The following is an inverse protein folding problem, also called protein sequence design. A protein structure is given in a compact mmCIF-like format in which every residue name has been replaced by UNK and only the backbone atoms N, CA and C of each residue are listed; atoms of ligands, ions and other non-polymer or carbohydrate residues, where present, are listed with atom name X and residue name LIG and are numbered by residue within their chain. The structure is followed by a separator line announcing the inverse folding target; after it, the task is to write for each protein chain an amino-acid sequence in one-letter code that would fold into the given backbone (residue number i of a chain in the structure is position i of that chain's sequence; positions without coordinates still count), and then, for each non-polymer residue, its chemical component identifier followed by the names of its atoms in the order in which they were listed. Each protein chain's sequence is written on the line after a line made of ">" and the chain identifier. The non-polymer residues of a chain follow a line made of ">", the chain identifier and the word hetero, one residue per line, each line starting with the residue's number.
data_IF_865505444020
#
_entry.id   IF_865505444020
#
_cell.length_a   1.000
_cell.length_b   1.000
_cell.length_c   1.000
_cell.angle_alpha   90.00
_cell.angle_beta   90.00
_cell.angle_gamma   90.00
#
_symmetry.space_group_name_H-M   'P 1'
#
loop_
_entity.id
_entity.type
_entity.pdbx_description
1 polymer ?
#
# COMPACT_ATOMS: atom_id res chain seq x y z
N UNK A 1 2.54 -14.79 30.01
CA UNK A 1 2.57 -13.74 29.23
C UNK A 1 2.45 -14.48 27.92
N UNK A 2 1.33 -14.28 26.93
CA UNK A 2 1.32 -14.71 25.24
C UNK A 2 2.55 -14.00 24.82
N UNK A 3 3.59 -14.54 23.96
CA UNK A 3 4.43 -13.88 23.15
C UNK A 3 4.04 -14.32 21.53
N UNK A 4 4.43 -13.18 20.73
CA UNK A 4 4.13 -13.72 19.29
C UNK A 4 5.05 -13.21 18.38
N UNK A 5 5.82 -13.80 17.42
CA UNK A 5 6.44 -13.57 16.53
C UNK A 5 5.73 -13.08 15.82
N UNK A 6 6.04 -11.30 15.24
CA UNK A 6 5.73 -10.62 13.97
C UNK A 6 6.63 -10.66 13.09
N UNK A 7 6.10 -10.83 11.72
CA UNK A 7 7.18 -10.57 10.92
C UNK A 7 6.26 -9.45 10.06
N UNK A 8 6.91 -8.57 9.30
CA UNK A 8 6.52 -7.83 8.51
C UNK A 8 7.31 -7.83 6.75
N UNK A 9 6.77 -8.34 6.00
CA UNK A 9 6.93 -8.41 4.48
C UNK A 9 7.11 -7.02 3.82
N UNK A 10 7.73 -6.27 3.46
CA UNK A 10 7.68 -5.50 2.56
C UNK A 10 8.66 -5.47 1.09
N UNK A 11 8.06 -4.66 0.40
CA UNK A 11 8.85 -4.56 -1.16
C UNK A 11 10.39 -4.61 -1.10
N UNK A 12 10.90 -4.15 -0.30
CA UNK A 12 12.07 -3.48 0.09
C UNK A 12 12.97 -4.48 1.08
N UNK A 13 12.37 -4.76 2.05
CA UNK A 13 12.72 -5.05 3.38
C UNK A 13 11.90 -6.19 4.00
N UNK A 14 12.03 -7.20 4.79
CA UNK A 14 11.42 -7.42 5.81
C UNK A 14 12.00 -7.57 7.19
N UNK A 15 11.42 -7.05 8.08
CA UNK A 15 11.64 -7.24 9.53
C UNK A 15 10.93 -8.53 10.65
N UNK A 16 11.08 -8.70 11.51
CA UNK A 16 11.07 -9.79 12.26
C UNK A 16 11.54 -9.30 14.19
N UNK A 17 10.54 -9.36 14.92
CA UNK A 17 10.30 -9.16 16.40
C UNK A 17 9.56 -9.90 16.88
N UNK A 18 9.79 -10.34 17.98
CA UNK A 18 9.00 -11.54 19.40
C UNK A 18 8.21 -10.36 20.17
N UNK A 19 7.30 -10.26 20.12
CA UNK A 19 6.52 -9.43 20.86
C UNK A 19 5.94 -10.16 21.91
N UNK A 20 5.70 -9.00 23.29
CA UNK A 20 5.16 -9.25 24.55
C UNK A 20 3.62 -9.39 24.16
N UNK A 21 3.03 -9.44 25.31
CA UNK A 21 1.13 -8.98 25.03
C UNK A 21 1.03 -7.45 25.28
N UNK A 22 2.05 -7.02 25.75
CA UNK A 22 2.16 -5.57 25.67
C UNK A 22 2.43 -4.65 23.94
N UNK A 23 2.35 -5.43 23.60
CA UNK A 23 2.96 -4.82 21.90
C UNK A 23 4.07 -4.28 21.79
N UNK A 24 4.91 -4.27 22.69
CA UNK A 24 6.39 -3.50 22.83
C UNK A 24 7.38 -3.76 21.66
N UNK A 25 7.48 -2.47 20.68
CA UNK A 25 8.61 -2.34 19.82
C UNK A 25 9.92 -2.36 20.60
N UNK A 26 10.98 -3.40 20.38
CA UNK A 26 12.12 -3.48 19.72
C UNK A 26 13.19 -3.29 18.66
N UNK A 27 14.08 -2.78 18.79
CA UNK A 27 14.97 -3.28 17.15
C UNK A 27 14.62 -4.34 16.99
N UNK A 28 14.19 -4.37 15.97
CA UNK A 28 13.87 -5.42 14.88
C UNK A 28 15.18 -6.46 14.47
N UNK A 29 14.91 -7.86 13.80
CA UNK A 29 15.74 -8.30 12.72
C UNK A 29 15.45 -7.87 12.02
N UNK A 30 16.37 -7.49 10.85
CA UNK A 30 15.90 -6.46 9.49
C UNK A 30 16.73 -7.56 8.36
N UNK A 31 16.45 -7.35 7.07
CA UNK A 31 16.78 -7.62 6.11
C UNK A 31 16.67 -7.10 4.79
N UNK A 32 17.32 -6.12 4.10
CA UNK A 32 16.91 -4.91 2.68
C UNK A 32 17.41 -5.74 1.49
N UNK A 33 16.35 -6.20 0.80
CA UNK A 33 16.64 -6.51 -0.72
C UNK A 33 16.17 -5.40 -2.37
N UNK A 34 16.64 -4.40 -1.89
CA UNK A 34 15.78 -3.24 -2.67
C UNK A 34 15.95 -3.76 -4.51
N UNK A 35 14.95 -3.69 -4.95
CA UNK A 35 14.72 -4.46 -6.17
C UNK A 35 14.47 -5.40 -6.29
N UNK A 36 15.14 -6.52 -5.82
CA UNK A 36 14.56 -7.95 -5.65
C UNK A 36 13.29 -8.45 -5.64
N UNK A 37 13.22 -9.48 -7.40
CA UNK A 37 12.02 -9.79 -7.40
C UNK A 37 12.03 -11.31 -7.69
N UNK A 38 13.26 -12.11 -7.27
CA UNK A 38 13.02 -13.86 -6.84
C UNK A 38 12.50 -13.82 -5.65
N UNK A 39 11.75 -14.72 -6.08
CA UNK A 39 10.21 -15.23 -4.84
C UNK A 39 11.45 -16.38 -3.75
N UNK A 40 12.26 -16.96 -4.49
CA UNK A 40 13.13 -17.53 -3.68
C UNK A 40 14.24 -17.15 -2.49
N UNK A 41 14.91 -15.84 -3.27
CA UNK A 41 15.54 -15.68 -2.55
C UNK A 41 14.94 -15.18 -1.78
N UNK A 42 13.97 -13.60 -1.74
CA UNK A 42 13.65 -13.02 -0.74
C UNK A 42 12.91 -14.31 0.52
N UNK A 43 12.52 -15.38 0.25
CA UNK A 43 11.52 -16.11 1.08
C UNK A 43 13.28 -16.70 2.01
N UNK A 44 14.49 -16.47 1.70
CA UNK A 44 15.34 -17.34 2.05
C UNK A 44 15.79 -15.87 3.00
N UNK A 45 15.58 -14.74 2.74
CA UNK A 45 16.12 -13.54 3.59
C UNK A 45 14.76 -12.71 4.64
N UNK A 46 13.50 -14.08 4.34
CA UNK A 46 12.64 -13.58 5.17
C UNK A 46 13.01 -15.26 6.38
N UNK A 47 13.04 -15.84 5.94
CA UNK A 47 13.82 -17.07 6.89
C UNK A 47 14.55 -16.44 7.95
N UNK A 48 16.16 -16.17 7.53
CA UNK A 48 16.86 -15.56 7.94
C UNK A 48 16.73 -14.05 9.45
N UNK A 49 16.00 -13.24 8.70
CA UNK A 49 15.03 -12.76 9.79
C UNK A 49 14.24 -13.06 10.90
N UNK A 50 13.54 -14.40 10.83
CA UNK A 50 13.29 -14.84 11.62
C UNK A 50 13.65 -15.54 12.55
N UNK A 51 14.73 -16.63 11.71
CA UNK A 51 15.75 -17.21 12.77
C UNK A 51 16.58 -16.38 13.73
N UNK A 52 16.95 -14.94 13.20
CA UNK A 52 17.43 -13.96 13.72
C UNK A 52 16.61 -13.46 15.37
N UNK A 53 15.07 -13.48 14.38
CA UNK A 53 14.36 -12.59 15.83
C UNK A 53 14.25 -13.74 16.94
N UNK A 54 13.71 -15.68 16.43
CA UNK A 54 13.43 -15.74 17.62
C UNK A 54 15.05 -16.36 18.42
N UNK A 55 16.11 -15.98 18.45
CA UNK A 55 17.14 -16.40 18.78
C UNK A 55 16.98 -16.51 20.58
N UNK A 56 16.83 -17.59 21.09
CA UNK A 56 17.42 -17.61 22.44
C UNK A 56 15.90 -17.50 23.03
N UNK A 57 14.41 -16.76 22.56
CA UNK A 57 13.05 -16.80 22.66
C UNK A 57 12.12 -17.85 22.06
N UNK A 58 11.07 -18.33 23.02
CA UNK A 58 10.18 -18.84 22.31
C UNK A 58 8.79 -17.95 21.91
N UNK A 59 7.55 -18.42 21.08
CA UNK A 59 6.36 -17.71 20.75
C UNK A 59 5.38 -18.27 20.84
N UNK A 60 4.40 -18.28 21.23
CA UNK A 60 3.03 -18.63 21.06
C UNK A 60 2.45 -18.87 19.98
N UNK A 61 2.76 -17.81 18.62
CA UNK A 61 2.23 -17.68 17.91
C UNK A 61 2.71 -16.47 16.81
N UNK A 62 2.54 -16.80 15.53
CA UNK A 62 3.35 -15.96 14.61
C UNK A 62 1.98 -15.33 13.90
N UNK A 63 2.49 -13.45 13.72
CA UNK A 63 1.42 -13.00 12.81
C UNK A 63 2.44 -12.28 11.92
N UNK A 64 1.75 -12.40 10.35
CA UNK A 64 2.66 -11.77 9.31
C UNK A 64 1.56 -10.88 9.05
N UNK A 65 2.45 -9.83 8.06
CA UNK A 65 2.37 -8.72 7.37
C UNK A 65 2.91 -8.71 5.99
N UNK A 66 2.20 -8.42 5.45
CA UNK A 66 2.76 -9.09 3.85
C UNK A 66 2.30 -7.89 2.76
N UNK A 67 3.32 -7.37 1.74
CA UNK A 67 2.90 -6.36 0.41
C UNK A 67 1.60 -7.54 0.07
N UNK A 68 0.63 -6.57 -0.44
CA UNK A 68 -0.61 -7.06 -1.47
C UNK A 68 -0.04 -7.27 -2.61
N UNK A 69 -1.26 -7.20 -3.43
CA UNK A 69 -1.20 -7.54 -4.94
C UNK A 69 0.18 -8.22 -5.67
N UNK A 70 0.78 -8.61 -4.92
CA UNK A 70 1.84 -9.96 -5.53
C UNK A 70 1.51 -10.83 -6.21
N UNK A 71 1.91 -11.03 -7.84
CA UNK A 71 1.46 -12.97 -8.28
C UNK A 71 2.60 -13.33 -8.61
N UNK A 72 2.64 -14.84 -8.12
CA UNK A 72 3.58 -16.23 -8.82
C UNK A 72 2.35 -16.79 -9.20
N UNK A 73 3.46 -17.38 -11.00
CA UNK A 73 2.74 -18.30 -11.62
C UNK A 73 4.06 -19.56 -10.95
N UNK A 74 2.74 -20.73 -10.77
CA UNK A 74 3.91 -21.66 -9.79
C UNK A 74 3.68 -22.77 -10.74
N UNK A 75 4.67 -23.68 -11.34
CA UNK A 75 4.18 -25.47 -11.66
C UNK A 75 3.63 -26.14 -10.89
N UNK A 76 3.24 -27.21 -11.33
CA UNK A 76 2.77 -28.67 -10.87
C UNK A 76 3.32 -28.59 -9.29
N UNK A 77 4.67 -28.66 -9.54
CA UNK A 77 5.88 -28.94 -8.22
C UNK A 77 5.88 -27.50 -7.33
N UNK A 78 5.12 -26.63 -7.54
CA UNK A 78 5.30 -25.76 -6.75
C UNK A 78 6.55 -24.71 -7.31
N UNK A 79 7.10 -24.94 -8.15
CA UNK A 79 8.59 -23.91 -8.93
C UNK A 79 8.00 -23.04 -9.43
N UNK A 80 8.68 -21.69 -8.85
CA UNK A 80 7.63 -20.48 -9.50
C UNK A 80 8.55 -20.47 -11.16
N UNK A 81 7.55 -19.62 -11.67
CA UNK A 81 7.86 -19.98 -13.41
C UNK A 81 7.87 -18.18 -13.95
N UNK A 82 7.60 -17.13 -13.01
CA UNK A 82 7.64 -15.93 -12.78
C UNK A 82 8.63 -15.21 -11.59
N UNK A 83 8.90 -13.98 -11.63
CA UNK A 83 9.42 -13.56 -10.93
C UNK A 83 8.26 -12.73 -9.98
N UNK A 84 8.56 -12.24 -8.81
CA UNK A 84 7.44 -11.41 -8.05
C UNK A 84 6.44 -10.71 -8.53
N UNK A 85 5.60 -10.42 -9.08
CA UNK A 85 5.35 -9.37 -10.13
C UNK A 85 4.26 -8.59 -9.26
N UNK A 86 4.61 -7.36 -8.81
CA UNK A 86 4.40 -6.57 -7.55
C UNK A 86 3.77 -5.59 -8.36
N UNK A 87 2.56 -4.33 -7.40
CA UNK A 87 2.20 -3.50 -7.39
C UNK A 87 2.89 -2.60 -8.73
N UNK A 88 4.11 -1.97 -8.86
CA UNK A 88 4.87 -1.76 -9.43
C UNK A 88 5.05 -1.88 -10.79
N UNK A 89 4.68 -3.20 -11.20
CA UNK A 89 4.34 -3.82 -12.15
C UNK A 89 3.60 -2.96 -13.50
N UNK A 90 3.93 -2.11 -14.33
CA UNK A 90 3.12 -1.70 -15.36
C UNK A 90 3.13 -2.27 -16.75
N UNK A 91 3.91 -3.30 -17.09
CA UNK A 91 3.61 -4.42 -18.43
C UNK A 91 2.08 -5.04 -18.60
N UNK A 92 1.42 -4.20 -17.14
CA UNK A 92 -0.31 -4.98 -17.79
C UNK A 92 -1.02 -4.01 -18.25
N UNK A 93 -0.33 -3.03 -18.47
CA UNK A 93 -1.33 -1.33 -18.86
C UNK A 93 -2.41 -1.89 -20.14
N UNK A 94 -2.13 -2.37 -21.09
CA UNK A 94 -2.71 -2.52 -22.33
C UNK A 94 -3.99 -3.87 -22.04
N UNK A 95 -3.53 -4.52 -20.95
CA UNK A 95 -4.30 -6.22 -20.70
C UNK A 95 -5.64 -5.01 -19.75
N UNK A 96 -5.30 -4.58 -18.99
CA UNK A 96 -6.38 -3.95 -18.02
C UNK A 96 -7.23 -2.59 -18.98
N UNK A 97 -6.80 -2.05 -20.08
CA UNK A 97 -7.73 -0.90 -20.73
C UNK A 97 -8.33 -2.54 -21.96
N UNK A 98 -7.85 -3.33 -22.25
CA UNK A 98 -8.89 -4.01 -22.88
C UNK A 98 -10.11 -5.25 -21.74
N UNK A 99 -9.85 -5.25 -20.45
CA UNK A 99 -10.50 -5.56 -19.89
C UNK A 99 -11.57 -4.34 -19.77
N UNK A 100 -11.04 -3.33 -19.36
CA UNK A 100 -11.67 -2.30 -18.80
C UNK A 100 -13.34 -1.73 -20.32
N UNK A 101 -12.66 -2.26 -21.55
CA UNK A 101 -13.61 -2.18 -22.59
C UNK A 101 -14.58 -3.52 -23.02
N UNK A 102 -14.30 -4.35 -22.19
CA UNK A 102 -15.30 -5.66 -21.98
C UNK A 102 -16.18 -5.73 -21.04
N UNK A 103 -15.50 -5.16 -19.92
CA UNK A 103 -16.14 -5.37 -18.39
C UNK A 103 -16.90 -3.72 -17.93
N UNK A 104 -17.51 -3.57 -16.76
CA UNK A 104 -17.93 -2.56 -15.84
C UNK A 104 -17.14 -2.72 -15.12
N UNK A 105 -16.23 -1.23 -14.94
CA UNK A 105 -14.92 -1.27 -14.34
C UNK A 105 -15.77 -0.37 -13.24
N UNK A 106 -16.82 -0.07 -12.78
CA UNK A 106 -17.69 0.65 -11.78
C UNK A 106 -18.33 -0.94 -11.09
N UNK A 107 -18.90 -1.47 -11.73
CA UNK A 107 -19.62 -2.81 -11.39
C UNK A 107 -18.25 -3.92 -10.80
N UNK A 108 -17.24 -3.89 -11.21
CA UNK A 108 -16.00 -4.66 -10.79
C UNK A 108 -15.70 -3.96 -9.51
N UNK A 109 -15.08 -2.63 -9.30
CA UNK A 109 -14.92 -1.85 -8.20
C UNK A 109 -15.76 -2.26 -6.93
N UNK A 110 -17.03 -2.17 -7.19
CA UNK A 110 -18.14 -2.30 -6.32
C UNK A 110 -18.21 -3.79 -5.92
N UNK A 111 -17.85 -4.87 -6.61
CA UNK A 111 -17.52 -6.21 -5.89
C UNK A 111 -16.79 -6.27 -5.83
N UNK A 112 -15.35 -6.10 -6.00
CA UNK A 112 -14.25 -6.44 -5.93
C UNK A 112 -13.12 -5.29 -4.66
N UNK A 113 -13.87 -4.34 -4.40
CA UNK A 113 -13.19 -3.26 -3.61
C UNK A 113 -12.04 -2.66 -4.34
N UNK A 114 -11.58 -3.47 -5.92
CA UNK A 114 -10.56 -2.70 -6.58
C UNK A 114 -10.87 -2.06 -7.84
N UNK A 115 -10.01 -1.83 -8.35
CA UNK A 115 -9.97 -0.78 -9.65
C UNK A 115 -9.56 -1.85 -11.36
N UNK A 116 -9.91 -1.88 -11.88
CA UNK A 116 -8.95 -2.43 -13.36
C UNK A 116 -7.47 -1.77 -13.56
N UNK A 117 -6.90 -1.90 -12.55
CA UNK A 117 -5.49 -1.47 -12.46
C UNK A 117 -4.19 -2.64 -12.67
N UNK A 118 -3.50 -2.05 -13.28
CA UNK A 118 -1.39 -2.64 -13.18
C UNK A 118 -0.95 -3.04 -11.90
N UNK A 119 -1.78 -2.67 -10.95
CA UNK A 119 -1.52 -3.15 -9.40
C UNK A 119 -2.30 -4.48 -9.57
N UNK A 120 -2.85 -4.72 -9.55
CA UNK A 120 -4.11 -5.78 -9.13
C UNK A 120 -4.13 -7.04 -10.19
N UNK A 121 -4.35 -8.19 -9.98
CA UNK A 121 -4.13 -9.73 -10.81
C UNK A 121 -4.72 -9.68 -11.49
N UNK A 122 -6.40 -9.31 -12.02
CA UNK A 122 -6.92 -9.40 -13.25
C UNK A 122 -6.22 -8.51 -14.76
N UNK A 123 -5.58 -7.65 -14.51
CA UNK A 123 -5.00 -7.35 -15.51
C UNK A 123 -3.18 -8.05 -15.51
N UNK A 124 -2.81 -8.36 -14.49
CA UNK A 124 -1.59 -9.42 -14.97
C UNK A 124 -1.73 -10.45 -15.59
N UNK A 125 -3.00 -10.94 -15.34
CA UNK A 125 -3.10 -12.92 -15.57
C UNK A 125 -4.14 -12.41 -16.58
N UNK A 126 -4.93 -11.14 -17.40
CA UNK A 126 -4.45 -10.83 -18.76
C UNK A 126 -3.34 -10.72 -19.75
N UNK A 127 -2.67 -9.59 -18.91
CA UNK A 127 -1.07 -9.64 -19.79
C UNK A 127 0.11 -11.25 -19.76
N UNK A 128 -0.25 -11.91 -18.64
CA UNK A 128 0.46 -13.04 -18.48
C UNK A 128 -0.40 -13.87 -19.39
N UNK A 129 -1.57 -14.12 -19.92
CA UNK A 129 -2.04 -15.02 -20.72
C UNK A 129 -1.67 -14.70 -22.43
N UNK A 130 -2.08 -12.85 -22.54
CA UNK A 130 -1.53 -13.00 -24.18
C UNK A 130 -0.07 -12.56 -24.35
N UNK A 131 1.09 -11.72 -23.47
CA UNK A 131 2.51 -12.00 -23.65
C UNK A 131 3.16 -12.68 -23.16
N UNK A 132 2.62 -14.28 -22.59
CA UNK A 132 3.63 -15.25 -21.60
C UNK A 132 2.65 -16.22 -21.97
N UNK A 133 2.34 -16.47 -22.99
CA UNK A 133 0.95 -17.81 -23.25
C UNK A 133 1.17 -19.08 -22.70
N UNK A 134 2.72 -19.58 -22.48
CA UNK A 134 3.50 -21.12 -22.56
C UNK A 134 3.38 -20.61 -21.03
N UNK A 135 3.96 -20.18 -20.28
CA UNK A 135 4.23 -19.61 -18.96
C UNK A 135 2.72 -19.76 -18.09
N UNK A 136 1.84 -19.01 -18.71
CA UNK A 136 0.47 -19.05 -17.86
C UNK A 136 -0.32 -20.31 -18.38
N UNK A 137 -0.23 -21.31 -19.79
CA UNK A 137 -0.73 -22.59 -19.52
C UNK A 137 0.35 -24.09 -18.92
N UNK A 138 1.56 -23.57 -18.63
CA UNK A 138 2.31 -24.50 -17.50
C UNK A 138 2.45 -24.23 -16.24
N UNK A 139 1.83 -22.61 -15.71
CA UNK A 139 1.32 -23.11 -14.41
C UNK A 139 0.46 -23.45 -13.97
N UNK A 140 0.78 -24.52 -13.17
CA UNK A 140 -0.65 -25.36 -12.21
C UNK A 140 -1.04 -24.13 -11.53
N UNK A 141 -0.37 -23.32 -10.30
CA UNK A 141 -1.24 -22.34 -9.79
C UNK A 141 -0.96 -20.99 -9.26
N UNK A 142 -1.56 -20.18 -9.21
CA UNK A 142 -1.25 -18.71 -9.23
C UNK A 142 -1.66 -18.42 -8.00
N UNK A 143 -0.56 -17.79 -7.24
CA UNK A 143 -0.40 -17.38 -5.90
C UNK A 143 0.01 -16.17 -5.23
N UNK A 144 0.00 -15.38 -3.99
CA UNK A 144 0.48 -14.15 -3.87
C UNK A 144 2.27 -14.80 -2.97
N UNK A 145 2.90 -13.90 -3.10
CA UNK A 145 4.05 -13.83 -2.55
C UNK A 145 4.51 -14.49 -1.16
N UNK A 146 2.87 -14.03 -0.42
CA UNK A 146 2.85 -14.37 0.69
C UNK A 146 2.54 -15.75 1.19
N UNK A 147 1.75 -16.55 0.08
CA UNK A 147 1.61 -17.63 0.48
C UNK A 147 2.23 -18.41 -0.50
N UNK A 148 3.03 -18.23 -1.22
CA UNK A 148 4.54 -19.10 -1.35
C UNK A 148 5.35 -18.79 -0.50
N UNK A 149 5.53 -17.80 0.67
CA UNK A 149 6.09 -17.61 1.59
C UNK A 149 6.01 -18.87 2.29
N UNK A 150 4.50 -18.60 2.96
CA UNK A 150 4.11 -19.90 3.92
C UNK A 150 4.35 -21.05 3.52
N UNK A 151 4.17 -21.42 1.84
CA UNK A 151 3.99 -23.00 1.59
C UNK A 151 6.04 -23.08 1.24
N UNK A 152 6.72 -22.30 1.69
CA UNK A 152 8.29 -22.96 1.83
C UNK A 152 8.63 -22.91 3.30
N UNK A 153 7.79 -22.03 4.10
CA UNK A 153 8.21 -22.26 5.50
C UNK A 153 7.77 -23.56 6.12
N UNK A 154 6.25 -23.99 5.76
CA UNK A 154 5.64 -25.07 6.21
C UNK A 154 5.76 -26.60 5.40
N UNK A 155 6.23 -26.13 4.38
CA UNK A 155 6.39 -27.08 3.17
C UNK A 155 5.81 -28.07 2.96
N UNK A 156 4.85 -27.27 2.73
CA UNK A 156 3.33 -27.66 1.70
C UNK A 156 2.69 -26.38 1.30
N UNK A 157 1.10 -26.59 0.51
CA UNK A 157 0.56 -25.78 -0.13
C UNK A 157 -0.36 -25.52 1.07
N UNK A 158 -0.62 -23.59 0.88
CA UNK A 158 -1.29 -23.10 1.70
C UNK A 158 -2.65 -22.76 1.35
N UNK A 159 -3.17 -22.45 1.90
CA UNK A 159 -4.95 -21.62 1.79
C UNK A 159 -4.54 -19.74 1.83
N UNK A 160 -5.15 -19.29 1.16
CA UNK A 160 -5.20 -17.61 1.21
C UNK A 160 -5.64 -16.91 1.75
N UNK A 161 -5.76 -16.33 2.75
CA UNK A 161 -6.55 -15.51 3.84
C UNK A 161 -7.20 -14.26 2.75
N UNK A 162 -8.11 -14.27 3.55
CA UNK A 162 -9.51 -13.26 3.48
C UNK A 162 -8.52 -12.08 3.15
N UNK A 163 -8.11 -11.13 3.81
CA UNK A 163 -7.14 -10.05 3.71
C UNK A 163 -6.31 -9.92 2.43
N UNK A 164 -5.21 -10.92 2.45
CA UNK A 164 -4.84 -11.43 1.17
C UNK A 164 -5.45 -11.79 -0.36
N UNK A 165 -6.68 -12.22 -0.14
CA UNK A 165 -7.65 -12.74 -1.19
C UNK A 165 -7.95 -11.28 -1.72
N UNK A 166 -8.56 -10.70 -0.94
CA UNK A 166 -8.89 -9.19 -1.47
C UNK A 166 -8.57 -8.36 -2.17
N UNK A 167 -6.87 -7.99 -1.54
CA UNK A 167 -5.96 -7.32 -1.79
C UNK A 167 -5.30 -8.20 -3.69
N UNK A 168 -6.07 -8.72 -4.10
CA UNK A 168 -5.75 -9.21 -5.47
C UNK A 168 -6.64 -8.39 -6.28
N UNK A 169 -7.53 -8.25 -6.23
CA UNK A 169 -8.56 -7.52 -7.18
C UNK A 169 -9.50 -8.82 -8.07
N UNK A 170 -9.17 -9.75 -7.58
CA UNK A 170 -10.13 -11.00 -7.54
C UNK A 170 -11.38 -12.02 -6.28
N UNK A 171 -11.38 -11.42 -5.44
CA UNK A 171 -12.62 -11.67 -4.27
C UNK A 171 -13.02 -10.75 -4.30
N UNK A 172 -14.70 -11.48 -4.57
CA UNK A 172 -15.95 -10.37 -4.39
C UNK A 172 -16.06 -10.28 -2.94
N UNK A 173 -16.40 -9.06 -2.54
CA UNK A 173 -16.83 -8.57 -1.15
C UNK A 173 -17.68 -9.35 -0.23
N UNK A 174 -18.46 -9.59 -0.91
CA UNK A 174 -19.81 -9.80 -0.51
C UNK A 174 -20.10 -11.58 -0.20
N UNK A 175 -19.44 -12.31 -1.07
CA UNK A 175 -19.02 -13.88 -0.74
C UNK A 175 -18.55 -14.08 -0.18
N UNK A 176 -17.08 -13.44 -0.32
CA UNK A 176 -15.91 -13.66 0.01
C UNK A 176 -15.23 -15.23 -0.37
N UNK A 177 -15.35 -15.29 -1.84
CA UNK A 177 -14.93 -16.02 -2.97
C UNK A 177 -14.81 -15.48 -4.16
N UNK A 178 -14.11 -16.32 -4.83
CA UNK A 178 -13.06 -15.62 -6.20
C UNK A 178 -14.42 -15.26 -6.75
N UNK A 179 -14.24 -13.95 -7.55
CA UNK A 179 -15.20 -13.23 -8.55
C UNK A 179 -15.47 -14.33 -9.80
N UNK A 180 -16.43 -14.24 -10.32
CA UNK A 180 -16.76 -15.96 -11.09
C UNK A 180 -16.88 -14.89 -12.21
N UNK A 181 -17.19 -13.75 -12.81
CA UNK A 181 -17.06 -13.10 -13.78
C UNK A 181 -15.82 -12.66 -14.30
N UNK A 182 -14.74 -12.13 -13.20
CA UNK A 182 -13.48 -12.01 -13.58
C UNK A 182 -12.94 -13.21 -13.98
N UNK A 183 -13.25 -14.35 -13.35
CA UNK A 183 -12.62 -15.94 -13.71
C UNK A 183 -13.13 -15.99 -15.10
N UNK A 184 -13.91 -15.94 -15.11
CA UNK A 184 -14.44 -16.57 -16.84
C UNK A 184 -14.33 -15.74 -17.50
N UNK A 185 -14.18 -14.34 -17.84
CA UNK A 185 -13.72 -13.36 -18.33
C UNK A 185 -11.80 -13.39 -18.52
N UNK A 186 -11.23 -13.85 -18.09
CA UNK A 186 -9.98 -14.36 -17.36
C UNK A 186 -9.60 -15.88 -18.08
N UNK A 187 -10.95 -16.90 -18.47
CA UNK A 187 -10.43 -18.40 -18.67
C UNK A 187 -9.60 -19.11 -17.70
N UNK A 188 -9.71 -18.76 -16.83
CA UNK A 188 -8.91 -19.15 -14.84
C UNK A 188 -9.64 -19.96 -14.42
N UNK A 189 -9.57 -21.07 -14.25
CA UNK A 189 -9.96 -21.79 -13.72
C UNK A 189 -9.90 -21.49 -11.67
N UNK A 190 -11.02 -22.27 -11.25
CA UNK A 190 -10.58 -21.54 -9.36
C UNK A 190 -9.90 -22.19 -8.85
N UNK A 191 -9.62 -23.68 -9.85
CA UNK A 191 -8.94 -24.79 -9.00
C UNK A 191 -7.31 -24.47 -9.09
N UNK A 192 -6.89 -23.16 -10.00
CA UNK A 192 -5.32 -22.81 -10.53
C UNK A 192 -5.28 -21.59 -9.24
N UNK A 193 -6.27 -21.25 -8.26
CA UNK A 193 -6.16 -20.12 -7.43
C UNK A 193 -6.24 -21.09 -6.00
N UNK A 194 -5.36 -20.27 -4.67
CA UNK A 194 -5.38 -20.78 -3.73
C UNK A 194 -7.12 -20.78 -3.14
N UNK A 195 -7.11 -22.05 -2.12
CA UNK A 195 -8.68 -21.82 -1.15
C UNK A 195 -8.15 -20.69 -0.36
N UNK A 196 -9.41 -20.00 -0.12
CA UNK A 196 -9.48 -19.21 1.28
C UNK A 196 -10.28 -19.21 2.24
N UNK A 197 -8.99 -18.85 3.33
CA UNK A 197 -9.49 -20.11 5.02
C UNK A 197 -8.30 -18.76 5.60
N UNK A 198 -9.02 -18.12 6.70
CA UNK A 198 -8.90 -17.46 7.70
C UNK A 198 -8.16 -18.61 9.24
N UNK A 199 -8.55 -20.11 8.30
CA UNK A 199 -7.96 -20.65 9.69
C UNK A 199 -6.26 -20.61 10.04
N UNK A 200 -6.01 -21.09 11.49
CA UNK A 200 -4.49 -20.72 11.65
C UNK A 200 -4.20 -22.04 11.09
N UNK A 201 -2.61 -22.45 10.74
CA UNK A 201 -1.86 -23.77 10.39
C UNK A 201 -0.68 -23.60 11.22
N UNK A 202 -0.99 -24.36 12.23
CA UNK A 202 -0.09 -24.61 13.61
C UNK A 202 -0.38 -23.44 14.51
N UNK A 203 1.10 -22.39 14.77
CA UNK A 203 1.12 -21.36 15.45
C UNK A 203 1.31 -20.22 14.47
N UNK A 204 1.37 -20.43 13.22
CA UNK A 204 0.87 -19.60 11.91
C UNK A 204 -0.33 -18.79 11.40
N UNK A 205 -0.54 -17.86 12.09
CA UNK A 205 -2.16 -16.94 12.03
C UNK A 205 -1.88 -16.58 9.98
N UNK A 206 -3.22 -16.47 9.65
CA UNK A 206 -3.29 -16.08 8.18
C UNK A 206 -2.62 -14.48 7.58
N UNK A 207 -1.98 -14.47 6.85
CA UNK A 207 -0.92 -13.39 6.40
C UNK A 207 -1.75 -12.30 6.47
N UNK A 208 -1.83 -10.91 6.59
CA UNK A 208 -2.69 -9.59 6.47
C UNK A 208 -1.67 -8.82 6.04
N UNK A 209 -2.60 -8.04 4.67
CA UNK A 209 -2.43 -7.23 3.91
C UNK A 209 -1.38 -6.07 4.49
N UNK A 210 -0.37 -5.30 4.56
CA UNK A 210 0.64 -5.14 5.26
C UNK A 210 -0.14 -3.71 5.28
N UNK A 211 -1.06 -2.67 4.18
CA UNK A 211 -1.65 -1.49 4.07
C UNK A 211 -2.59 -2.01 5.79
N UNK A 212 -3.01 -3.01 6.12
CA UNK A 212 -3.83 -2.89 6.82
C UNK A 212 -3.32 -3.21 8.76
N UNK A 213 -2.42 -4.20 8.36
CA UNK A 213 -1.10 -4.05 9.57
C UNK A 213 -0.62 -2.58 10.04
N UNK A 214 -0.59 -1.48 9.16
CA UNK A 214 0.10 -0.38 9.40
C UNK A 214 -1.00 0.35 10.04
N UNK A 215 -2.61 0.51 9.83
CA UNK A 215 -3.34 0.69 9.88
C UNK A 215 -3.43 0.74 11.75
N UNK A 216 -3.64 -0.45 11.55
CA UNK A 216 -3.76 -1.54 13.31
C UNK A 216 -2.78 -0.96 13.99
N UNK A 217 -1.38 -1.18 13.45
CA UNK A 217 -0.14 -0.83 14.72
C UNK A 217 0.04 0.82 14.93
N UNK A 218 -0.37 1.34 13.72
CA UNK A 218 -0.79 3.32 14.44
C UNK A 218 -1.91 3.08 14.96
N UNK A 219 -3.15 2.74 15.33
CA UNK A 219 -4.29 2.44 15.89
C UNK A 219 -5.04 3.36 15.09
N UNK A 220 -5.06 2.93 14.13
CA UNK A 220 -6.22 3.83 13.41
C UNK A 220 -7.18 2.84 12.93
N UNK A 221 -7.61 2.50 13.88
CA UNK A 221 -8.93 1.67 13.54
C UNK A 221 -10.22 1.93 13.76
N UNK A 222 -10.85 2.97 13.72
CA UNK A 222 -12.45 4.06 13.27
C UNK A 222 -11.97 4.07 11.92
N UNK A 223 -13.77 4.52 11.65
CA UNK A 223 -13.81 5.79 10.58
C UNK A 223 -13.13 6.69 10.49
N UNK A 224 -13.37 7.52 11.89
CA UNK A 224 -12.99 8.99 11.72
C UNK A 224 -11.25 9.00 11.82
N UNK A 225 -10.44 7.97 11.66
CA UNK A 225 -9.40 8.74 12.18
C UNK A 225 -8.53 7.37 11.59
N UNK A 226 -7.72 8.25 10.35
CA UNK A 226 -6.78 7.88 9.25
C UNK A 226 -5.73 7.94 9.26
N UNK A 227 -4.99 6.72 9.11
CA UNK A 227 -3.41 6.52 8.91
C UNK A 227 -2.83 7.49 7.57
N UNK A 228 -2.28 8.67 7.69
CA UNK A 228 -1.53 9.21 6.44
C UNK A 228 0.15 8.69 6.56
N UNK A 229 0.55 7.33 5.29
CA UNK A 229 1.57 7.01 5.61
C UNK A 229 2.49 7.22 4.42
N UNK A 230 3.33 7.50 4.94
CA UNK A 230 4.55 7.74 3.46
C UNK A 230 5.73 7.88 3.62
N UNK A 231 5.99 6.56 3.05
CA UNK A 231 7.25 5.43 3.13
C UNK A 231 7.89 6.01 1.13
N UNK A 232 8.13 4.32 0.78
CA UNK A 232 8.63 4.24 -0.72
C UNK A 232 7.55 5.27 -1.97
N UNK A 233 6.33 4.68 -1.30
CA UNK A 233 4.55 5.16 -1.99
C UNK A 233 4.00 6.00 -0.90
N UNK A 234 3.10 6.35 -0.87
CA UNK A 234 1.94 7.13 0.08
C UNK A 234 0.92 6.40 -0.10
N UNK A 235 -0.38 6.28 1.27
CA UNK A 235 -1.29 6.07 1.13
C UNK A 235 -2.07 7.06 2.20
N UNK A 236 -3.51 6.94 2.43
CA UNK A 236 -4.08 7.65 3.47
C UNK A 236 -5.51 6.73 3.74
N UNK A 237 -5.66 5.98 4.57
CA UNK A 237 -6.65 4.98 4.92
C UNK A 237 -7.37 5.14 6.47
N UNK A 238 -8.18 4.40 6.17
CA UNK A 238 -9.09 4.27 7.03
C UNK A 238 -9.37 2.63 7.80
N UNK A 239 -9.34 2.25 9.00
CA UNK A 239 -9.80 0.94 8.60
C UNK A 239 -10.85 0.34 9.99
N UNK A 240 -11.74 -0.33 10.10
CA UNK A 240 -12.58 -0.19 10.35
C UNK A 240 -13.83 -1.42 10.65
N UNK A 241 -15.14 -2.22 11.14
CA UNK A 241 -16.15 -3.05 11.39
C UNK A 241 -17.18 -2.70 10.70
N UNK A 242 -17.27 -3.52 9.88
CA UNK A 242 -18.56 -3.29 9.02
C UNK A 242 -18.65 -4.83 8.22
N UNK A 243 -20.60 -4.80 8.38
CA UNK A 243 -20.94 -6.16 7.83
C UNK A 243 -21.13 -6.29 6.27
N UNK A 244 -21.22 -4.90 5.75
CA UNK A 244 -21.52 -4.44 4.37
C UNK A 244 -20.28 -3.10 4.03
N UNK A 245 -19.91 -4.16 2.95
CA UNK A 245 -18.33 -3.35 2.52
C UNK A 245 -18.75 -2.55 1.55
N UNK A 246 -18.92 -1.67 1.15
CA UNK A 246 -19.42 -1.16 -0.14
C UNK A 246 -18.08 0.44 -0.31
N UNK A 247 -17.22 -0.12 -1.24
CA UNK A 247 -16.21 0.34 -1.82
C UNK A 247 -16.51 2.29 -2.77
N UNK A 248 -15.53 2.93 -1.58
CA UNK A 248 -16.06 4.40 -2.37
C UNK A 248 -15.05 4.60 -3.99
N UNK A 249 -16.09 5.13 -4.74
CA UNK A 249 -15.22 5.70 -6.26
C UNK A 249 -13.93 6.31 -6.02
N UNK A 250 -12.83 5.84 -6.66
CA UNK A 250 -11.51 6.24 -6.41
C UNK A 250 -10.58 5.87 -5.18
N UNK A 251 -11.32 5.10 -4.31
CA UNK A 251 -10.47 4.56 -3.64
C UNK A 251 -10.66 3.07 -3.67
N UNK A 252 -9.99 2.33 -2.56
CA UNK A 252 -10.00 0.73 -3.00
C UNK A 252 -10.39 0.59 -1.40
N UNK A 253 -11.12 -0.85 -1.39
CA UNK A 253 -11.60 -1.51 -0.27
C UNK A 253 -11.19 -2.97 -0.54
N UNK A 254 -10.03 -3.06 1.03
CA UNK A 254 -10.23 -4.79 1.15
C UNK A 254 -10.38 -5.27 2.74
N UNK A 255 -10.73 -6.55 2.67
CA UNK A 255 -10.80 -7.49 4.18
C UNK A 255 -9.75 -7.33 5.07
N UNK A 256 -9.54 -7.45 6.00
CA UNK A 256 -8.79 -7.36 6.71
C UNK A 256 -9.00 -8.68 7.98
N UNK A 257 -9.83 -9.07 8.30
CA UNK A 257 -10.57 -10.46 8.70
C UNK A 257 -11.91 -10.56 8.38
N UNK A 258 -12.80 -11.19 8.87
CA UNK A 258 -14.21 -11.63 9.02
C UNK A 258 -14.88 -10.22 9.67
N UNK A 259 -14.70 -9.30 9.80
CA UNK A 259 -15.70 -8.23 10.60
C UNK A 259 -14.62 -6.94 9.95
N UNK A 260 -13.63 -6.84 9.75
CA UNK A 260 -13.29 -5.67 9.89
C UNK A 260 -12.25 -5.58 7.80
N UNK A 261 -12.54 -4.58 7.21
CA UNK A 261 -12.15 -3.53 6.12
C UNK A 261 -11.03 -2.52 6.17
N UNK A 262 -9.94 -2.61 5.45
CA UNK A 262 -9.24 -1.42 5.21
C UNK A 262 -9.78 -0.64 3.99
N UNK A 263 -10.58 0.82 4.19
CA UNK A 263 -10.62 1.41 2.95
C UNK A 263 -9.68 2.78 2.49
N UNK A 264 -9.34 3.15 1.66
CA UNK A 264 -8.25 4.10 1.26
C UNK A 264 -8.18 4.44 -0.12
N UNK A 265 -7.01 5.48 -0.14
CA UNK A 265 -6.05 5.76 -1.23
C UNK A 265 -4.66 5.39 -1.15
N UNK A 266 -4.21 5.33 -2.35
CA UNK A 266 -3.39 5.07 -2.27
C UNK A 266 -2.63 5.88 -3.82
N UNK A 267 -1.35 6.41 -3.15
CA UNK A 267 -0.45 7.18 -4.05
C UNK A 267 1.01 5.99 -4.91
N UNK A 268 1.64 6.46 -5.83
CA UNK A 268 2.73 5.79 -5.88
C UNK A 268 3.72 6.98 -5.89
N UNK A 269 3.54 7.90 -5.90
CA UNK A 269 4.67 9.03 -5.83
C UNK A 269 4.10 8.90 -3.63
N UNK A 270 5.72 9.32 -3.48
CA UNK A 270 6.24 9.54 -1.99
C UNK A 270 7.16 9.78 -2.18
N UNK A 271 8.35 8.96 -0.81
CA UNK A 271 9.28 9.43 -0.65
C UNK A 271 10.30 8.99 -1.33
N UNK A 272 10.18 8.01 -2.79
CA UNK A 272 10.51 7.87 -3.94
C UNK A 272 10.42 9.40 -4.72
N UNK A 273 9.19 9.84 -4.70
CA UNK A 273 9.66 10.94 -5.53
C UNK A 273 10.60 12.03 -5.35
N UNK A 274 10.37 12.24 -3.25
CA UNK A 274 11.58 13.32 -2.77
C UNK A 274 13.07 12.51 -3.19
N UNK A 275 13.08 11.14 -3.08
CA UNK A 275 14.73 10.89 -3.69
C UNK A 275 14.71 11.37 -4.72
N UNK A 276 14.10 11.08 -6.12
CA UNK A 276 14.43 11.53 -7.22
C UNK A 276 14.28 13.06 -7.26
N UNK A 277 13.89 13.94 -6.53
CA UNK A 277 14.10 14.67 -6.40
C UNK A 277 15.38 15.47 -6.45
N UNK A 278 15.82 15.04 -5.13
CA UNK A 278 16.94 14.95 -4.70
C UNK A 278 18.21 14.92 -5.20
N UNK A 279 18.47 13.19 -5.69
CA UNK A 279 19.31 13.36 -6.66
C UNK A 279 19.28 13.87 -8.05
N UNK A 280 18.02 14.13 -8.54
CA UNK A 280 17.67 14.71 -10.12
C UNK A 280 18.35 16.01 -9.50
N UNK A 281 17.78 17.12 -8.76
CA UNK A 281 17.83 18.43 -8.86
C UNK A 281 19.27 19.15 -7.82
N UNK A 282 19.60 17.62 -7.35
CA UNK A 282 20.35 18.34 -6.20
C UNK A 282 19.98 19.45 -5.05
N UNK A 283 18.61 19.63 -5.02
CA UNK A 283 18.18 20.55 -3.81
C UNK A 283 19.11 20.90 -3.41
N UNK A 284 19.84 19.57 -1.96
CA UNK A 284 20.91 19.98 -1.01
C UNK A 284 19.93 19.92 0.36
N UNK A 285 19.15 19.62 0.62
CA UNK A 285 18.86 19.21 2.07
C UNK A 285 18.49 20.92 3.04
N UNK A 286 18.45 21.78 2.04
CA UNK A 286 18.07 23.34 2.58
C UNK A 286 16.74 22.97 2.88
N UNK A 287 16.35 23.70 4.28
CA UNK A 287 15.23 24.18 5.07
C UNK A 287 14.19 24.53 4.19
N UNK A 288 12.43 24.29 4.02
CA UNK A 288 11.86 24.81 3.23
C UNK A 288 10.61 25.69 4.72
N UNK A 289 11.02 25.77 5.96
CA UNK A 289 10.29 26.09 7.27
C UNK A 289 10.33 27.81 6.73
N UNK A 290 11.27 28.14 6.06
CA UNK A 290 10.52 30.07 6.15
C UNK A 290 10.41 30.12 5.02
N UNK A 291 9.80 29.47 3.73
CA UNK A 291 9.34 29.55 2.69
C UNK A 291 7.90 30.00 2.77
N UNK A 292 7.51 30.63 1.96
CA UNK A 292 5.91 30.68 1.60
C UNK A 292 5.36 29.97 0.59
N UNK A 293 4.05 29.42 1.30
CA UNK A 293 3.49 28.39 0.09
C UNK A 293 3.35 29.31 -1.55
N UNK A 294 4.07 28.31 -2.38
CA UNK A 294 3.42 28.57 -3.89
C UNK A 294 4.28 29.97 -3.93
N UNK A 295 5.31 30.37 -3.71
CA UNK A 295 6.18 31.22 -4.12
C UNK A 295 6.93 31.32 -5.39
N UNK A 296 7.03 29.62 -5.65
CA UNK A 296 7.95 28.93 -6.87
C UNK A 296 7.59 29.04 -7.99
N UNK A 297 5.84 29.62 -8.04
CA UNK A 297 4.95 29.71 -9.37
C UNK A 297 4.84 28.55 -10.06
N UNK A 298 5.56 26.96 -9.66
CA UNK A 298 5.42 26.30 -10.68
C UNK A 298 4.09 25.26 -9.85
N UNK A 299 3.77 24.71 -10.77
CA UNK A 299 2.39 23.43 -10.56
C UNK A 299 3.37 22.16 -10.70
N UNK A 300 3.25 21.42 -10.07
CA UNK A 300 3.89 19.78 -10.22
C UNK A 300 2.89 18.76 -9.54
N UNK A 301 2.54 18.02 -10.98
CA UNK A 301 1.79 16.93 -10.89
C UNK A 301 2.26 15.85 -10.54
N UNK A 302 2.48 15.39 -9.71
CA UNK A 302 3.15 14.24 -8.59
C UNK A 302 2.55 12.74 -9.05
N UNK A 303 2.97 12.49 -10.70
CA UNK A 303 2.25 11.19 -10.99
C UNK A 303 3.60 10.38 -11.78
N UNK A 304 4.98 10.53 -11.28
CA UNK A 304 6.22 9.77 -12.13
C UNK A 304 5.98 8.22 -12.10
N UNK A 305 5.52 7.49 -10.85
CA UNK A 305 5.10 6.27 -10.30
C UNK A 305 3.34 5.51 -11.05
N UNK A 306 2.95 6.53 -11.94
CA UNK A 306 1.61 6.24 -12.61
C UNK A 306 0.71 6.92 -11.40
N UNK A 307 -0.56 6.59 -11.68
CA UNK A 307 -1.27 7.08 -11.12
C UNK A 307 -1.96 5.55 -10.54
N UNK A 308 -2.65 5.51 -9.11
CA UNK A 308 -3.53 5.12 -8.30
C UNK A 308 -4.24 5.55 -8.20
N UNK A 309 -5.12 5.77 -7.05
CA UNK A 309 -5.97 7.09 -6.09
C UNK A 309 -5.81 8.21 -6.44
N UNK A 310 -6.92 9.18 -6.83
CA UNK A 310 -8.33 8.53 -6.75
C UNK A 310 -8.77 8.49 -8.43
N UNK A 311 -7.84 8.69 -9.40
CA UNK A 311 -8.43 8.71 -10.75
C UNK A 311 -8.02 6.99 -11.38
N UNK A 312 -7.15 7.00 -11.21
CA UNK A 312 -6.62 5.01 -11.30
C UNK A 312 -6.74 5.37 -13.00
N UNK A 313 -5.83 6.59 -13.16
CA UNK A 313 -5.21 6.58 -14.90
C UNK A 313 -3.67 6.01 -15.14
N UNK A 314 -3.89 4.58 -15.52
CA UNK A 314 -2.44 3.84 -15.76
C UNK A 314 -1.54 4.29 -16.51
N UNK A 315 -2.39 5.40 -17.51
CA UNK A 315 -0.84 5.63 -18.54
C UNK A 315 -0.16 7.19 -18.04
N UNK A 316 -1.33 8.02 -16.81
CA UNK A 316 -0.52 9.14 -16.42
C UNK A 316 0.95 9.32 -15.80
N UNK A 317 1.28 10.29 -16.50
CA UNK A 317 2.98 10.96 -16.21
C UNK A 317 2.48 11.91 -15.49
N UNK A 318 3.45 11.95 -14.31
CA UNK A 318 4.27 13.41 -13.97
C UNK A 318 4.15 14.71 -14.94
N UNK A 319 3.72 15.87 -14.12
CA UNK A 319 4.45 16.78 -15.29
C UNK A 319 5.08 18.28 -13.94
N UNK A 320 5.23 19.25 -14.56
CA UNK A 320 6.13 20.53 -14.52
C UNK A 320 5.45 21.10 -15.39
N UNK A 321 4.54 22.64 -14.76
CA UNK A 321 4.58 23.67 -15.26
C UNK A 321 4.93 24.76 -14.95
N UNK A 322 5.35 25.90 -15.50
CA UNK A 322 5.51 27.39 -15.02
C UNK A 322 7.14 27.34 -14.77
N UNK A 323 7.74 26.59 -15.48
CA UNK A 323 9.28 26.62 -15.26
C UNK A 323 9.69 27.46 -16.06
N UNK A 324 10.96 28.67 -15.64
CA UNK A 324 11.28 29.83 -16.35
C UNK A 324 12.95 29.45 -15.95
N UNK A 325 13.49 30.30 -16.28
CA UNK A 325 14.92 29.89 -16.15
C UNK A 325 15.40 30.93 -14.75
N UNK A 326 14.81 31.77 -13.88
CA UNK A 326 14.75 31.96 -12.47
C UNK A 326 14.31 30.76 -11.53
N UNK A 327 13.81 29.61 -11.99
CA UNK A 327 12.95 28.67 -11.49
C UNK A 327 14.80 27.83 -10.28
N UNK A 328 14.55 27.68 -9.43
CA UNK A 328 16.07 26.83 -8.44
C UNK A 328 15.52 25.73 -8.21
N UNK A 329 16.40 24.87 -8.02
CA UNK A 329 16.27 23.29 -7.21
C UNK A 329 15.70 23.79 -5.89
N UNK A 330 15.80 24.27 -5.07
CA UNK A 330 14.52 24.51 -4.25
C UNK A 330 13.70 24.80 -4.19
N UNK A 331 13.01 25.21 -5.37
CA UNK A 331 11.51 25.76 -6.01
C UNK A 331 11.30 24.60 -6.42
N UNK A 332 11.85 23.89 -7.25
CA UNK A 332 11.39 21.93 -7.50
C UNK A 332 11.32 21.26 -6.73
N UNK A 333 12.04 21.23 -5.27
CA UNK A 333 12.08 20.46 -4.38
C UNK A 333 10.65 21.05 -3.40
N UNK A 334 10.22 22.22 -3.03
CA UNK A 334 9.45 22.70 -2.65
C UNK A 334 7.87 22.16 -3.44
N UNK A 335 7.73 22.38 -5.00
CA UNK A 335 6.58 22.07 -5.38
C UNK A 335 6.37 20.33 -5.54
N UNK A 336 7.30 19.49 -5.83
CA UNK A 336 7.27 18.59 -5.69
C UNK A 336 6.71 17.78 -4.40
N UNK A 337 7.18 18.27 -3.29
CA UNK A 337 6.48 17.84 -1.92
C UNK A 337 5.01 18.68 -2.17
N UNK A 338 4.50 19.83 -2.16
CA UNK A 338 3.24 20.61 -2.22
C UNK A 338 2.27 19.54 -3.41
N UNK A 339 2.95 19.55 -4.51
CA UNK A 339 2.26 18.29 -5.42
C UNK A 339 1.98 17.14 -5.06
N UNK A 340 2.61 16.26 -3.88
CA UNK A 340 2.14 14.84 -3.36
C UNK A 340 1.01 15.61 -1.70
N UNK A 341 1.13 16.61 -1.57
CA UNK A 341 -0.02 16.76 -0.64
C UNK A 341 -1.38 17.13 -0.98
N UNK A 342 -1.13 18.31 -2.34
CA UNK A 342 -2.43 17.97 -3.18
C UNK A 342 -3.14 17.17 -3.35
N UNK A 343 -2.27 15.97 -4.33
CA UNK A 343 -2.69 14.27 -4.35
C UNK A 343 -3.04 13.55 -2.98
N UNK A 344 -2.80 14.13 -1.96
CA UNK A 344 -3.71 13.34 -0.67
C UNK A 344 -4.82 14.38 -0.37
N UNK A 345 -4.96 15.55 -0.44
CA UNK A 345 -5.99 16.48 -0.46
C UNK A 345 -6.97 16.18 -1.09
N UNK A 346 -6.98 15.27 -2.36
CA UNK A 346 -7.97 14.74 -3.36
C UNK A 346 -8.20 13.41 -2.72
N UNK A 347 -7.73 12.46 -2.29
CA UNK A 347 -8.45 11.37 -1.70
C UNK A 347 -9.11 11.62 -0.06
N UNK A 348 -8.46 12.69 0.73
CA UNK A 348 -9.00 13.04 2.05
C UNK A 348 -10.49 13.65 1.70
N UNK A 349 -10.36 14.35 0.60
CA UNK A 349 -11.69 14.89 0.18
C UNK A 349 -12.81 13.76 -0.08
N UNK A 350 -12.51 12.64 -0.51
CA UNK A 350 -13.47 11.41 -0.44
C UNK A 350 -13.49 10.68 0.95
N UNK A 351 -12.84 11.30 1.78
CA UNK A 351 -13.21 10.60 3.55
C UNK A 351 -13.53 11.72 4.42
N UNK A 352 -14.94 12.13 4.14
CA UNK A 352 -15.25 13.54 4.73
C UNK A 352 -15.36 13.13 6.16
N UNK A 353 -15.55 11.84 6.82
CA UNK A 353 -15.68 11.66 8.01
C UNK A 353 -14.55 11.64 8.82
N UNK A 354 -13.42 11.39 8.29
CA UNK A 354 -12.07 11.46 8.87
C UNK A 354 -12.15 12.75 10.22
N UNK A 355 -11.97 12.60 11.19
CA UNK A 355 -11.69 13.79 12.15
C UNK A 355 -10.43 13.84 12.45
N UNK A 356 -9.39 12.53 12.86
CA UNK A 356 -8.05 12.44 13.26
C UNK A 356 -7.68 11.84 11.99
N UNK A 357 -5.94 12.41 11.77
CA UNK A 357 -5.11 11.94 10.77
C UNK A 357 -3.83 11.69 11.63
N UNK A 358 -3.10 10.67 11.64
CA UNK A 358 -2.07 10.08 12.46
C UNK A 358 -1.21 9.63 11.07
N UNK A 359 0.38 10.58 11.17
CA UNK A 359 1.59 10.18 10.21
C UNK A 359 1.97 9.63 10.45
N UNK A 360 2.52 8.45 9.77
CA UNK A 360 3.41 7.43 9.54
C UNK A 360 4.51 7.28 8.51
N UNK A 361 5.37 6.43 8.41
CA UNK A 361 6.13 6.35 7.33
C UNK A 361 7.53 7.31 7.21
N UNK A 362 8.36 6.37 7.64
CA UNK A 362 9.86 7.55 7.53
C UNK A 362 10.24 8.77 6.49
N UNK A 363 9.87 8.22 5.49
CA UNK A 363 9.61 9.85 4.63
C UNK A 363 9.06 10.62 4.83
N UNK A 364 7.62 10.75 5.48
CA UNK A 364 7.02 11.70 5.75
C UNK A 364 7.74 12.83 7.29
N UNK A 365 8.37 11.23 8.20
CA UNK A 365 8.64 11.59 9.56
C UNK A 365 9.95 12.15 9.98
N UNK A 366 10.80 11.90 8.52
CA UNK A 366 12.17 12.21 9.36
C UNK A 366 12.02 13.87 8.41
N UNK A 367 11.12 14.37 7.79
CA UNK A 367 11.50 15.24 6.93
C UNK A 367 9.85 16.62 7.89
N UNK A 368 10.86 17.24 8.62
CA UNK A 368 9.94 17.71 9.38
C UNK A 368 9.07 18.61 8.39
N UNK A 369 9.38 19.49 7.27
CA UNK A 369 9.16 20.42 6.20
C UNK A 369 8.16 20.07 5.57
N UNK A 370 8.28 18.59 5.19
CA UNK A 370 7.07 18.17 4.22
C UNK A 370 5.93 17.89 5.45
N UNK A 371 5.95 17.08 6.33
CA UNK A 371 4.90 17.21 7.45
C UNK A 371 4.57 18.11 7.77
N UNK A 372 4.73 19.85 7.84
CA UNK A 372 4.73 20.64 7.89
C UNK A 372 3.75 21.03 6.49
N UNK A 373 4.16 21.09 5.78
CA UNK A 373 3.33 21.05 4.44
C UNK A 373 1.87 20.29 4.21
N UNK A 374 2.34 19.32 4.41
CA UNK A 374 1.45 18.45 4.14
C UNK A 374 0.15 18.53 4.94
N UNK A 375 0.26 19.04 6.55
CA UNK A 375 -0.20 19.64 7.60
C UNK A 375 -1.84 21.14 6.97
N UNK A 376 -0.60 21.81 6.38
CA UNK A 376 -0.84 23.37 6.08
C UNK A 376 -2.04 22.56 4.90
N UNK A 377 -1.87 21.89 3.66
CA UNK A 377 -2.15 21.63 2.02
C UNK A 377 -3.45 20.93 2.93
N UNK A 378 -3.55 20.19 3.83
CA UNK A 378 -4.54 19.46 4.66
C UNK A 378 -5.63 20.57 5.13
N UNK A 379 -5.25 21.26 5.26
CA UNK A 379 -5.61 22.37 6.46
C UNK A 379 -6.40 21.11 7.73
N UNK A 380 -5.39 20.42 8.25
CA UNK A 380 -5.91 19.53 9.28
C UNK A 380 -5.18 19.70 10.41
N UNK A 381 -4.81 19.39 11.40
CA UNK A 381 -3.79 19.49 12.40
C UNK A 381 -3.93 17.76 12.25
N UNK A 382 -2.25 16.97 11.95
CA UNK A 382 -1.49 15.87 12.06
C UNK A 382 -0.98 14.92 13.32
N UNK A 383 -1.31 14.53 13.79
CA UNK A 383 -0.43 13.87 15.06
C UNK A 383 0.42 12.57 14.35
N UNK A 384 1.50 12.89 15.09
CA UNK A 384 2.20 12.14 14.82
C UNK A 384 2.52 10.78 15.47
N UNK A 385 2.61 9.32 14.88
CA UNK A 385 2.84 8.33 15.20
C UNK A 385 3.86 8.00 15.99
N UNK A 386 3.64 7.47 17.54
CA UNK A 386 4.76 6.83 18.53
C UNK A 386 5.08 6.00 18.08
N UNK A 387 4.58 4.86 16.71
CA UNK A 387 4.77 3.74 16.55
C UNK A 387 5.84 3.98 15.36
N UNK A 388 7.27 2.95 15.51
CA UNK A 388 8.29 2.38 14.52
C UNK A 388 8.38 2.50 13.30
N UNK A 389 7.79 1.17 13.91
CA UNK A 389 7.02 -0.19 12.87
C UNK A 389 5.90 -0.67 12.82
N UNK A 390 5.04 0.44 12.00
CA UNK A 390 3.41 0.16 12.09
C UNK A 390 3.08 -1.04 11.68
N UNK A 391 3.26 -1.33 10.52
CA UNK A 391 3.20 -2.88 10.12
C UNK A 391 3.38 -4.17 10.44
N UNK A 392 4.36 -3.69 11.73
CA UNK A 392 5.10 -5.38 12.43
C UNK A 392 4.36 -5.28 13.35
N UNK A 393 4.41 -3.64 14.20
CA UNK A 393 3.17 -3.99 15.12
C UNK A 393 1.96 -4.25 14.44
N UNK A 394 0.88 -4.25 13.78
CA UNK A 394 0.12 -4.76 13.55
C UNK A 394 -0.19 -5.55 13.50
N UNK A 395 0.93 -6.66 12.80
CA UNK A 395 0.41 -7.87 12.80
C UNK A 395 0.98 -8.74 14.13
N UNK A 396 1.41 -8.42 15.25
CA UNK A 396 1.77 -8.90 16.36
C UNK A 396 0.39 -8.13 17.10
N UNK A 397 -0.83 -6.92 17.19
CA UNK A 397 -1.50 -6.85 17.56
C UNK A 397 -2.75 -8.17 17.01
N UNK A 398 -2.58 -8.43 15.93
CA UNK A 398 -3.76 -9.24 14.90
C UNK A 398 -3.38 -10.58 15.89
N UNK A 399 -1.82 -11.24 16.08
CA UNK A 399 -1.73 -12.15 16.42
C UNK A 399 -2.31 -12.10 18.30
N UNK A 400 -2.13 -11.39 18.69
CA UNK A 400 -2.44 -11.29 20.21
C UNK A 400 -4.02 -11.26 20.54
N UNK A 401 -4.57 -10.41 19.81
CA UNK A 401 -5.93 -10.40 19.54
C UNK A 401 -6.87 -12.13 19.75
N UNK A 402 -6.10 -12.79 18.78
CA UNK A 402 -6.40 -13.90 17.93
C UNK A 402 -5.89 -14.88 19.70
N UNK A 403 -5.14 -14.39 20.43
CA UNK A 403 -4.68 -15.48 21.52
C UNK A 403 -5.32 -15.08 22.30
N UNK A 404 -6.54 -13.67 22.34
CA UNK A 404 -7.46 -13.36 23.92
C UNK A 404 -6.82 -12.02 24.20
N UNK A 405 -5.51 -12.25 23.68
CA UNK A 405 -4.95 -10.66 24.32
C UNK A 405 -5.72 -9.22 24.00
N UNK A 406 -5.29 -8.10 24.50
CA UNK A 406 -5.69 -6.95 24.29
C UNK A 406 -4.68 -5.82 24.34
N UNK A 407 -3.49 -5.82 23.73
CA UNK A 407 -2.58 -5.12 23.54
C UNK A 407 -2.67 -3.79 24.02
N UNK A 408 -2.11 -2.66 24.52
CA UNK A 408 -2.45 -0.98 25.29
C UNK A 408 -2.27 -0.97 23.71
N UNK A 409 -3.50 0.77 23.01
CA UNK A 409 -3.80 1.27 22.26
C UNK A 409 -1.97 1.89 21.89
N UNK A 410 -1.70 2.42 20.41
CA UNK A 410 -0.88 3.06 20.13
C UNK A 410 -0.34 4.29 20.63
N UNK A 411 0.86 4.33 20.83
CA UNK A 411 1.38 5.78 21.57
C UNK A 411 1.03 6.44 20.91
N UNK A 412 0.80 7.60 20.75
CA UNK A 412 0.91 9.31 19.84
C UNK A 412 1.69 10.07 20.41
N UNK A 413 2.40 10.97 19.81
CA UNK A 413 3.16 11.86 19.48
C UNK A 413 3.02 13.09 19.32
N UNK A 414 3.50 14.37 19.15
CA UNK A 414 3.42 15.42 18.73
C UNK A 414 2.26 16.09 18.11
N UNK A 415 1.33 17.09 17.84
CA UNK A 415 0.71 17.38 16.79
C UNK A 415 1.30 18.53 16.38
N UNK A 416 0.99 18.71 14.61
CA UNK A 416 1.67 19.42 13.92
C UNK A 416 0.33 20.29 13.41
N UNK A 417 0.41 21.37 13.66
CA UNK A 417 -0.93 22.49 13.41
C UNK A 417 -0.70 23.20 12.32
N UNK A 418 -2.18 22.95 10.93
CA UNK A 418 -1.58 23.96 10.32
C UNK A 418 -1.67 25.18 10.18
N UNK A 419 -1.13 26.05 9.56
CA UNK A 419 -0.67 27.29 9.41
C UNK A 419 -1.94 28.19 8.82
N UNK A 420 -2.32 28.77 9.34
CA UNK A 420 -4.13 28.91 8.73
C UNK A 420 -3.77 30.47 7.53
N UNK A 421 -3.02 30.85 8.06
CA UNK A 421 -2.83 31.97 7.00
C UNK A 421 -2.29 31.56 5.22
N UNK A 422 -1.75 30.66 5.64
CA UNK A 422 -1.32 29.56 4.37
C UNK A 422 -2.48 28.89 3.63
N UNK A 423 -3.57 29.00 3.92
CA UNK A 423 -5.08 28.08 3.25
C UNK A 423 -5.54 28.14 2.11
N UNK A 424 -5.36 29.40 1.44
CA UNK A 424 -5.78 30.40 0.73
C UNK A 424 -4.66 30.18 -0.33
N UNK A 425 -3.42 29.86 -0.11
CA UNK A 425 -2.25 29.83 -1.02
C UNK A 425 -2.49 28.86 -1.51
N UNK A 426 -2.19 27.70 -0.50
CA UNK A 426 -2.51 26.52 -0.75
C UNK A 426 -4.33 25.62 -1.74
N UNK A 427 -5.17 26.38 -1.30
CA UNK A 427 -6.06 26.04 -2.20
C UNK A 427 -6.19 26.45 -3.56
N UNK A 428 -5.60 27.61 -3.97
CA UNK A 428 -5.05 28.20 -4.61
C UNK A 428 -3.79 27.06 -5.69
N UNK A 429 -2.85 26.85 -5.55
CA UNK A 429 -2.09 26.21 -5.95
C UNK A 429 -2.18 24.66 -6.04
N UNK A 430 -3.22 24.01 -5.37
CA UNK A 430 -4.45 22.42 -5.07
C UNK A 430 -5.17 23.23 -6.79
N UNK A 431 -6.03 24.09 -6.93
CA UNK A 431 -6.77 24.32 -7.94
C UNK A 431 -5.88 24.32 -9.26
N UNK A 432 -4.49 24.71 -9.25
CA UNK A 432 -3.83 24.72 -10.39
C UNK A 432 -3.63 23.35 -10.93
N UNK A 433 -3.13 23.00 -9.65
CA UNK A 433 -2.81 21.23 -9.77
C UNK A 433 -4.12 20.11 -10.84
N UNK A 434 -5.21 20.54 -10.08
CA UNK A 434 -5.81 19.70 -10.77
C UNK A 434 -6.43 19.77 -11.92
N UNK A 435 -6.72 21.63 -12.62
CA UNK A 435 -6.51 21.99 -13.96
C UNK A 435 -5.23 21.26 -14.85
N UNK A 436 -4.31 20.99 -14.11
CA UNK A 436 -3.20 20.59 -15.14
C UNK A 436 -3.23 18.79 -14.84
N UNK A 437 -3.78 18.38 -14.37
CA UNK A 437 -4.59 17.08 -13.78
C UNK A 437 -5.54 16.58 -15.24
N UNK A 438 -6.16 17.50 -15.37
CA UNK A 438 -7.36 17.43 -16.36
C UNK A 438 -7.41 17.55 -17.09
N UNK A 439 -5.65 18.43 -17.93
CA UNK A 439 -5.47 18.82 -18.79
C UNK A 439 -4.60 17.57 -19.72
N UNK A 440 -3.47 16.64 -18.30
CA UNK A 440 -2.87 15.65 -18.65
C UNK A 440 -3.52 14.24 -18.60
N UNK A 441 -4.34 14.17 -18.38
CA UNK A 441 -5.79 12.88 -18.14
C UNK A 441 -6.77 12.37 -19.42
N UNK A 442 -7.17 14.09 -19.99
CA UNK A 442 -7.99 14.16 -21.19
C UNK A 442 -7.15 14.34 -22.44
N UNK A 443 -6.22 14.02 -22.50
CA UNK A 443 -5.53 13.70 -23.94
C UNK A 443 -5.67 12.55 -24.22
N UNK A 444 -6.22 12.31 -25.62
CA UNK A 444 -6.06 10.74 -26.16
C UNK A 444 -4.59 9.95 -26.11
N UNK A 445 -4.12 9.10 -25.42
CA UNK A 445 -2.85 8.38 -25.74
C UNK A 445 -2.80 8.18 -26.62
N UNK A 446 -1.77 9.37 -27.06
CA UNK A 446 -1.40 8.70 -28.38
C UNK A 446 0.15 7.09 -28.77
#
# INVERSE_FOLDING_TARGET
>A
MAKVLAVDVGTSSVRAQVFDAEAREREPARSTYPGENDPARVSTLVREAIDEAVRGQGYDAVGCSCFGHSLLALDEAGRPLTPILGWRDTRSADAADRLSSRLDPAAIHARTGCHLHTSYWPAKLAWLADAEPETFRSAGRFVSFCDYLYEQVLGRPVATSTSIASATGLLDLDTRMWDEELLKTLALDAERLPEISDEAIDVWYPAVFDGACSNLGAGCVSRERAALMIGTSGAFRTLYETGEPHPRPGLFLHWVDDRRVVEGGSLSDGGNLSSWIEQTVRAGGQSLADRDPDTHGLTFLALLGGERSPGWHRHARGAIDGLTFATTSLDLRQAALEGVAFRFAEVVDLMPEVGEIVATGRALLDDPDWLQIMADALARPIIVSGVSEGSLRGAAVLALERLGESPPPAPLGRVVEPRVDRADAYRAARERQRRLYEAATSAPTS
#
